data_IF_435570694382
#
_entry.id   IF_435570694382
#
_cell.length_a   1.000
_cell.length_b   1.000
_cell.length_c   1.000
_cell.angle_alpha   90.00
_cell.angle_beta   90.00
_cell.angle_gamma   90.00
#
_symmetry.space_group_name_H-M   'P 1'
#
loop_
_entity.id
_entity.type
_entity.pdbx_description
1 polymer ?
#
# COMPACT_ATOMS: atom_id res chain seq x y z
N UNK A 1 -11.06 5.45 18.23
CA UNK A 1 -9.59 5.22 18.11
C UNK A 1 -8.80 6.03 19.02
N UNK A 2 -8.63 7.22 18.25
CA UNK A 2 -7.82 8.97 18.43
C UNK A 2 -8.15 9.05 19.88
N UNK A 3 -9.16 9.66 20.13
CA UNK A 3 -9.58 9.81 21.36
C UNK A 3 -9.61 9.19 22.50
N UNK A 4 -9.14 8.14 22.35
CA UNK A 4 -9.14 6.83 23.17
C UNK A 4 -7.25 6.80 23.24
N UNK A 5 -6.70 7.10 22.88
CA UNK A 5 -5.10 7.84 22.98
C UNK A 5 -4.37 7.08 21.77
N UNK A 6 -4.97 6.51 20.79
CA UNK A 6 -4.30 5.87 19.40
C UNK A 6 -4.15 7.32 18.77
N UNK A 7 -2.99 8.00 19.06
CA UNK A 7 -2.64 9.04 18.63
C UNK A 7 -0.97 9.21 18.27
N UNK A 8 -0.67 9.61 17.31
CA UNK A 8 1.11 10.17 16.69
C UNK A 8 1.24 11.19 17.52
N UNK A 9 1.93 10.85 18.39
CA UNK A 9 2.57 12.05 20.00
C UNK A 9 3.75 12.44 19.42
N UNK A 10 4.84 11.49 18.42
CA UNK A 10 6.31 12.01 18.31
C UNK A 10 6.19 11.42 16.33
N UNK A 11 6.79 12.87 16.17
CA UNK A 11 7.14 12.70 14.45
C UNK A 11 8.33 13.20 14.27
N UNK A 12 9.58 12.40 13.64
CA UNK A 12 10.66 12.81 12.83
C UNK A 12 11.38 13.21 14.77
N UNK A 13 11.32 12.50 15.61
CA UNK A 13 12.00 12.87 16.89
C UNK A 13 11.47 14.08 17.65
N UNK A 14 10.56 14.96 17.02
CA UNK A 14 9.96 15.97 17.52
C UNK A 14 8.67 15.28 18.25
N UNK A 15 8.21 16.18 19.41
CA UNK A 15 6.99 15.94 20.37
C UNK A 15 5.88 17.04 19.19
N UNK A 16 4.95 16.07 18.91
CA UNK A 16 3.54 16.82 18.36
C UNK A 16 2.92 17.95 19.31
N UNK A 17 2.13 18.94 19.23
CA UNK A 17 1.54 19.74 19.90
C UNK A 17 -0.04 19.27 19.95
N UNK A 18 -0.73 18.81 20.96
CA UNK A 18 -2.11 18.24 20.95
C UNK A 18 -2.68 18.50 20.19
N UNK A 19 -2.76 19.64 20.25
CA UNK A 19 -4.10 20.01 18.58
C UNK A 19 -3.53 19.41 17.31
N UNK A 20 -2.36 19.48 17.19
CA UNK A 20 -1.73 19.00 15.48
C UNK A 20 -1.88 17.29 15.84
N UNK A 21 -1.29 16.98 17.01
CA UNK A 21 -1.59 14.93 16.69
C UNK A 21 -2.53 14.32 16.64
N UNK A 22 -3.89 15.06 17.14
CA UNK A 22 -5.51 14.70 16.66
C UNK A 22 -5.36 14.76 15.01
N UNK A 23 -5.42 15.56 14.07
CA UNK A 23 -5.75 16.03 13.06
C UNK A 23 -4.82 15.39 12.02
N UNK A 24 -3.84 14.99 12.27
CA UNK A 24 -2.32 13.85 11.92
C UNK A 24 -2.74 12.76 11.57
N UNK A 25 -3.40 11.98 13.14
CA UNK A 25 -3.47 10.67 13.53
C UNK A 25 -4.93 9.87 12.72
N UNK A 26 -5.71 11.28 12.25
CA UNK A 26 -7.18 11.19 11.84
C UNK A 26 -6.57 10.81 10.16
N UNK A 27 -6.03 12.02 9.14
CA UNK A 27 -5.35 11.88 8.25
C UNK A 27 -4.47 10.79 8.32
N UNK A 28 -3.79 9.96 9.18
CA UNK A 28 -2.92 9.01 8.78
C UNK A 28 -3.75 7.66 8.69
N UNK A 29 -5.09 7.58 10.16
CA UNK A 29 -5.69 6.48 9.69
C UNK A 29 -6.33 6.29 8.72
N UNK A 30 -7.04 7.70 7.95
CA UNK A 30 -7.98 7.70 6.73
C UNK A 30 -7.47 7.17 5.90
N UNK A 31 -6.37 7.78 5.53
CA UNK A 31 -4.99 7.99 4.21
C UNK A 31 -4.65 6.36 3.85
N UNK A 32 -4.54 5.19 5.19
CA UNK A 32 -4.03 4.00 4.69
C UNK A 32 -5.12 3.11 4.74
N UNK A 33 -6.42 3.44 5.91
CA UNK A 33 -7.44 2.99 5.27
C UNK A 33 -8.39 2.48 3.92
N UNK A 34 -8.56 3.95 3.09
CA UNK A 34 -8.70 3.71 1.70
C UNK A 34 -7.28 3.61 1.08
N UNK A 35 -6.14 3.39 1.16
CA UNK A 35 -5.05 2.90 0.59
C UNK A 35 -4.70 1.63 0.23
N UNK A 36 -5.50 0.82 1.14
CA UNK A 36 -5.63 -0.32 1.34
C UNK A 36 -7.28 -0.93 0.61
N UNK A 37 -8.34 -0.14 0.97
CA UNK A 37 -9.39 -0.55 -0.08
C UNK A 37 -9.19 0.08 -1.40
N UNK A 38 -8.41 0.79 -1.87
CA UNK A 38 -8.09 0.87 -3.38
C UNK A 38 -7.26 -0.05 -3.96
N UNK A 39 -6.40 -0.93 -3.37
CA UNK A 39 -5.42 -1.61 -3.86
C UNK A 39 -6.37 -2.99 -3.78
N UNK A 40 -7.61 -3.29 -3.01
CA UNK A 40 -8.07 -4.42 -3.06
C UNK A 40 -9.17 -4.21 -4.45
N UNK A 41 -8.30 -4.19 -5.62
CA UNK A 41 -8.62 -4.34 -7.49
C UNK A 41 -8.56 -5.61 -7.97
N UNK A 42 -7.71 -6.30 -7.60
CA UNK A 42 -6.81 -7.58 -7.82
C UNK A 42 -7.10 -8.77 -7.21
N UNK A 43 -7.62 -10.21 -7.54
CA UNK A 43 -8.11 -11.44 -6.62
C UNK A 43 -6.39 -11.50 -5.60
N UNK A 44 -6.92 -11.45 -4.20
CA UNK A 44 -5.45 -11.67 -3.65
C UNK A 44 -4.46 -10.60 -3.45
N UNK A 45 -4.64 -9.64 -3.98
CA UNK A 45 -3.75 -8.34 -3.62
C UNK A 45 -3.62 -7.78 -2.00
N UNK A 46 -4.77 -7.35 -2.12
CA UNK A 46 -4.69 -6.20 -0.97
C UNK A 46 -5.06 -7.29 0.70
N UNK A 47 -5.36 -8.74 0.46
CA UNK A 47 -5.02 -9.89 1.62
C UNK A 47 -3.42 -9.91 2.07
N UNK A 48 -2.88 -10.25 0.69
CA UNK A 48 -1.56 -10.35 0.86
C UNK A 48 -0.55 -9.61 1.34
N UNK A 49 -0.81 -8.69 0.71
CA UNK A 49 -0.22 -7.13 0.73
C UNK A 49 -0.42 -7.22 1.80
N UNK A 50 -1.63 -6.82 2.89
CA UNK A 50 -1.98 -6.27 4.17
C UNK A 50 -1.44 -8.06 5.26
N UNK A 51 -1.01 -9.05 4.31
CA UNK A 51 -0.69 -10.18 5.45
C UNK A 51 0.80 -10.01 5.56
N UNK A 52 1.58 -9.69 4.59
CA UNK A 52 2.83 -8.98 4.43
C UNK A 52 3.17 -7.85 5.38
N UNK A 53 2.82 -6.89 5.09
CA UNK A 53 2.81 -5.81 5.98
C UNK A 53 2.71 -6.14 7.70
N UNK A 54 1.64 -6.67 7.67
CA UNK A 54 1.68 -7.31 9.44
C UNK A 54 2.18 -7.86 10.06
N UNK A 55 2.66 -8.74 8.91
CA UNK A 55 3.99 -9.92 9.48
C UNK A 55 5.26 -8.94 9.79
N UNK A 56 5.28 -8.06 8.60
CA UNK A 56 6.68 -7.39 9.17
C UNK A 56 6.35 -6.13 9.91
N UNK A 57 5.14 -5.69 10.12
CA UNK A 57 5.19 -5.21 11.58
C UNK A 57 5.28 -5.93 12.99
N UNK A 58 5.51 -7.50 12.94
CA UNK A 58 4.97 -8.10 13.62
C UNK A 58 6.45 -8.83 14.39
N UNK A 59 7.31 -8.67 13.34
CA UNK A 59 8.74 -8.87 13.75
C UNK A 59 9.25 -7.67 14.34
N UNK A 60 8.87 -6.30 13.76
CA UNK A 60 9.19 -5.27 14.26
C UNK A 60 8.86 -4.97 16.19
N UNK A 61 7.57 -5.86 15.99
CA UNK A 61 6.86 -5.40 17.27
C UNK A 61 7.54 -6.40 18.48
N UNK A 62 8.18 -7.55 18.14
CA UNK A 62 8.93 -8.61 18.63
C UNK A 62 10.44 -8.14 18.97
N UNK A 63 10.72 -7.43 18.07
CA UNK A 63 12.16 -6.59 18.19
C UNK A 63 12.05 -5.84 19.26
N UNK A 64 11.18 -4.72 19.47
CA UNK A 64 10.98 -4.21 19.91
C UNK A 64 9.67 -4.21 21.48
N UNK A 65 10.17 -4.76 22.34
CA UNK A 65 8.42 -5.88 23.02
C UNK A 65 7.66 -5.37 23.04
N UNK A 66 6.81 -5.22 22.65
CA UNK A 66 5.35 -4.50 22.51
C UNK A 66 4.36 -5.65 22.14
N UNK A 67 4.07 -6.74 22.83
CA UNK A 67 3.49 -8.15 23.10
C UNK A 67 2.00 -8.00 22.09
N UNK A 68 1.55 -6.88 23.12
CA UNK A 68 -0.01 -6.39 22.16
C UNK A 68 -0.10 -6.10 21.41
N UNK A 69 0.44 -5.26 20.24
CA UNK A 69 0.80 -4.92 19.21
C UNK A 69 0.60 -6.54 18.24
N UNK A 70 1.99 -7.69 19.04
CA UNK A 70 2.36 -8.64 18.83
C UNK A 70 1.48 -9.23 18.18
N UNK A 71 0.52 -9.52 19.16
CA UNK A 71 -0.29 -10.55 19.63
C UNK A 71 -1.52 -10.01 18.57
N UNK A 72 -2.07 -9.01 18.10
CA UNK A 72 -3.21 -8.34 17.28
C UNK A 72 -2.26 -8.62 15.90
N UNK A 73 -1.02 -8.11 15.47
CA UNK A 73 -0.77 -8.42 13.92
C UNK A 73 -0.53 -10.04 14.05
N UNK A 74 -0.39 -11.01 14.79
CA UNK A 74 -0.67 -12.49 14.41
C UNK A 74 -2.00 -12.90 14.13
N UNK A 75 -2.34 -11.80 14.47
CA UNK A 75 -4.40 -12.65 14.22
C UNK A 75 -4.27 -12.31 13.13
N UNK A 76 -4.23 -10.90 12.50
CA UNK A 76 -3.90 -10.06 11.15
C UNK A 76 -3.53 -11.26 10.32
N UNK A 77 -2.28 -11.59 10.34
CA UNK A 77 -1.59 -12.66 9.79
C UNK A 77 -1.90 -13.85 9.55
N UNK A 78 -2.66 -14.78 10.55
CA UNK A 78 -2.98 -15.52 10.47
C UNK A 78 -4.94 -15.76 9.88
N UNK A 79 -5.45 -14.49 10.07
CA UNK A 79 -6.98 -14.07 9.31
C UNK A 79 -6.45 -14.47 7.62
N UNK A 80 -5.68 -14.06 7.40
CA UNK A 80 -4.99 -13.24 5.99
C UNK A 80 -4.49 -14.78 4.89
N UNK A 81 -3.66 -15.58 5.91
CA UNK A 81 -3.09 -16.56 5.45
C UNK A 81 -4.36 -17.74 5.17
N UNK A 82 -5.61 -17.77 6.09
CA UNK A 82 -6.78 -18.60 6.28
C UNK A 82 -7.47 -18.34 5.03
N UNK A 83 -7.23 -16.50 4.56
CA UNK A 83 -8.63 -16.26 3.29
C UNK A 83 -7.59 -16.11 1.93
N UNK A 84 -6.26 -16.05 2.00
CA UNK A 84 -6.05 -15.72 0.72
C UNK A 84 -6.26 -17.16 -0.05
N UNK A 85 -6.09 -18.58 0.18
CA UNK A 85 -6.38 -19.77 -0.45
C UNK A 85 -7.59 -19.48 -1.51
N UNK A 86 -8.51 -18.93 -0.96
CA UNK A 86 -10.21 -19.10 -1.25
C UNK A 86 -9.97 -17.49 -1.82
N UNK A 87 -9.12 -16.71 -2.17
CA UNK A 87 -9.26 -14.79 -2.23
C UNK A 87 -7.96 -14.80 -3.91
N UNK A 88 -7.41 -15.62 -3.51
CA UNK A 88 -6.27 -15.62 -4.77
C UNK A 88 -6.52 -16.27 -6.23
N UNK A 89 -6.22 -16.10 -7.27
CA UNK A 89 -6.77 -16.22 -8.57
C UNK A 89 -6.93 -17.64 -9.17
N UNK A 90 -8.30 -17.67 -9.58
CA UNK A 90 -9.26 -17.23 -9.66
C UNK A 90 -9.88 -17.08 -8.29
N UNK A 91 -10.42 -16.20 -7.72
CA UNK A 91 -10.89 -15.90 -6.50
C UNK A 91 -12.11 -16.67 -6.32
N UNK A 92 -12.37 -17.30 -5.34
CA UNK A 92 -13.58 -18.47 -4.97
C UNK A 92 -14.48 -16.99 -3.89
N UNK A 93 -13.78 -16.67 -3.29
CA UNK A 93 -14.68 -15.31 -2.17
C UNK A 93 -13.80 -14.10 -2.23
N UNK A 94 -14.42 -12.86 -2.03
CA UNK A 94 -13.60 -11.84 -2.41
C UNK A 94 -14.02 -10.74 -1.11
N UNK A 95 -12.91 -10.30 -0.65
CA UNK A 95 -12.68 -9.43 0.79
C UNK A 95 -13.78 -8.13 0.96
N UNK A 96 -14.32 -7.15 -0.53
CA UNK A 96 -14.85 -6.79 -0.17
C UNK A 96 -14.26 -5.03 0.33
N UNK A 97 -15.52 -4.42 0.18
CA UNK A 97 -14.53 -2.96 1.09
C UNK A 97 -14.87 -2.90 2.70
N UNK A 98 -15.58 -3.86 3.13
CA UNK A 98 -15.91 -4.16 4.84
C UNK A 98 -14.56 -4.75 5.07
N UNK A 99 -13.71 -5.58 4.46
CA UNK A 99 -12.88 -6.43 4.66
C UNK A 99 -11.45 -5.68 4.26
N UNK A 100 -11.68 -4.77 3.41
CA UNK A 100 -10.30 -4.11 3.47
C UNK A 100 -10.06 -2.75 3.99
N UNK A 101 -11.21 -2.37 4.44
CA UNK A 101 -11.43 -1.28 4.68
C UNK A 101 -11.12 -1.31 7.02
N UNK A 102 -11.56 -2.87 7.31
CA UNK A 102 -11.03 -3.55 8.46
C UNK A 102 -9.68 -3.34 8.28
N UNK A 103 -8.70 -3.91 7.58
CA UNK A 103 -7.45 -4.44 7.78
C UNK A 103 -6.28 -2.84 7.25
N UNK A 104 -7.23 -2.18 6.56
CA UNK A 104 -6.17 -0.79 6.32
C UNK A 104 -6.64 0.29 7.93
N UNK A 105 -7.67 0.27 8.58
CA UNK A 105 -8.15 0.41 9.69
C UNK A 105 -7.30 0.14 11.29
N UNK A 106 -7.38 -1.37 11.07
CA UNK A 106 -6.11 -2.26 11.82
C UNK A 106 -4.84 -2.16 12.01
N UNK A 107 -4.15 -2.35 10.51
CA UNK A 107 -2.71 -1.83 10.33
C UNK A 107 -2.44 -0.54 10.79
N UNK A 108 -3.54 0.67 10.00
CA UNK A 108 -3.05 2.18 10.80
C UNK A 108 -3.07 2.29 12.19
N UNK A 109 -3.96 1.45 12.59
CA UNK A 109 -3.82 2.10 14.29
C UNK A 109 -3.24 1.40 15.23
N UNK A 110 -3.20 0.03 14.66
CA UNK A 110 -1.40 -0.71 15.14
C UNK A 110 -0.03 0.11 15.01
N UNK A 111 -0.18 0.76 13.52
CA UNK A 111 1.13 1.39 13.45
C UNK A 111 1.74 2.45 14.28
N UNK A 112 0.08 3.21 14.64
CA UNK A 112 0.78 4.37 15.80
C UNK A 112 0.67 4.00 17.04
N UNK A 113 0.00 2.56 17.47
CA UNK A 113 0.39 2.19 18.54
C UNK A 113 1.53 1.67 19.01
N UNK A 114 1.79 0.65 18.23
CA UNK A 114 3.64 0.21 18.22
C UNK A 114 4.71 1.28 17.66
N UNK A 115 4.70 1.37 16.37
CA UNK A 115 5.85 1.56 15.71
C UNK A 115 6.22 3.32 16.16
N UNK A 116 4.95 4.38 15.96
CA UNK A 116 5.30 5.68 16.50
C UNK A 116 5.85 6.05 17.33
N UNK A 117 5.45 5.24 18.42
CA UNK A 117 6.04 5.24 20.21
C UNK A 117 7.32 5.52 20.50
N UNK A 118 8.29 4.82 19.46
CA UNK A 118 9.77 4.45 19.06
C UNK A 118 10.29 6.42 19.46
N UNK A 119 11.04 6.86 20.01
CA UNK A 119 11.46 8.02 20.07
C UNK A 119 12.36 8.68 18.77
N UNK A 120 12.58 7.91 17.68
CA UNK A 120 13.43 8.32 17.50
C UNK A 120 12.78 8.12 15.73
N UNK A 121 13.89 9.20 14.85
CA UNK A 121 13.57 9.54 13.48
C UNK A 121 13.34 7.79 12.56
N UNK A 122 13.81 7.04 12.84
CA UNK A 122 13.50 5.50 12.56
C UNK A 122 11.72 5.17 13.17
N UNK A 123 11.10 5.41 14.37
CA UNK A 123 9.94 5.20 14.26
C UNK A 123 9.13 5.61 13.21
N UNK A 124 9.47 6.85 12.42
CA UNK A 124 8.68 7.39 11.27
C UNK A 124 8.75 6.78 10.06
N UNK A 125 10.16 6.11 9.98
CA UNK A 125 10.33 5.46 8.33
C UNK A 125 9.64 3.74 8.42
N UNK A 126 10.07 3.40 9.86
CA UNK A 126 9.32 1.82 9.69
C UNK A 126 7.78 2.02 9.31
N UNK A 127 6.95 2.71 10.11
CA UNK A 127 5.91 2.43 9.22
C UNK A 127 5.24 2.78 7.77
N UNK A 128 6.06 4.12 7.49
CA UNK A 128 5.97 4.41 6.04
C UNK A 128 6.72 3.12 5.14
N UNK A 129 7.48 2.16 5.39
CA UNK A 129 8.15 1.28 4.70
C UNK A 129 7.04 0.37 4.34
N UNK A 130 6.67 -0.08 5.74
CA UNK A 130 5.94 -1.43 5.86
C UNK A 130 4.71 -1.30 5.25
N UNK A 131 4.07 0.17 5.04
CA UNK A 131 3.09 0.44 4.47
C UNK A 131 3.19 0.74 3.22
N UNK A 132 4.04 1.36 2.75
CA UNK A 132 4.59 1.79 1.35
C UNK A 132 3.66 1.67 0.27
N UNK A 133 4.08 0.07 -0.19
CA UNK A 133 2.52 -0.09 -1.32
C UNK A 133 1.44 0.92 -1.35
N UNK A 134 0.75 0.62 -0.29
CA UNK A 134 -0.67 1.31 0.00
C UNK A 134 -0.08 2.62 -0.42
N UNK A 135 0.79 3.15 0.17
CA UNK A 135 0.90 4.72 0.43
C UNK A 135 1.64 5.36 -1.17
N UNK A 136 2.73 4.64 -1.75
CA UNK A 136 3.13 4.94 -2.69
C UNK A 136 1.61 4.72 -3.82
N UNK A 137 1.06 3.74 -4.03
CA UNK A 137 -0.07 3.37 -4.69
C UNK A 137 -1.53 4.92 -4.67
N UNK A 138 -1.50 5.35 -3.25
CA UNK A 138 -2.41 6.69 -3.44
C UNK A 138 -1.78 7.69 -3.76
N UNK A 139 -0.30 7.84 -2.69
CA UNK A 139 0.26 8.81 -3.40
C UNK A 139 0.10 9.23 -4.67
N UNK A 140 0.64 8.45 -5.66
CA UNK A 140 1.18 8.57 -7.30
C UNK A 140 -0.40 8.75 -8.04
N UNK A 141 -1.49 7.85 -7.30
CA UNK A 141 -2.42 8.44 -7.79
C UNK A 141 -3.28 9.78 -7.65
N UNK A 142 -2.75 10.69 -6.93
CA UNK A 142 -3.19 11.92 -6.17
C UNK A 142 -2.74 12.81 -7.37
N UNK A 143 -0.86 12.41 -7.19
CA UNK A 143 -0.02 13.30 -7.84
C UNK A 143 -0.52 13.58 -9.33
N UNK A 144 -0.84 12.28 -10.01
CA UNK A 144 -1.26 12.32 -11.30
C UNK A 144 -2.46 13.34 -11.82
N UNK A 145 -3.52 12.91 -10.79
CA UNK A 145 -4.72 14.07 -10.82
C UNK A 145 -4.68 15.12 -10.65
N UNK A 146 -3.77 15.52 -9.68
CA UNK A 146 -2.84 17.31 -9.77
C UNK A 146 -2.45 17.46 -10.79
N UNK A 147 -1.44 17.04 -11.48
CA UNK A 147 -0.63 17.16 -12.52
C UNK A 147 -1.56 16.93 -13.67
N UNK A 148 -2.82 16.68 -14.47
CA UNK A 148 -4.29 16.66 -14.72
C UNK A 148 -4.87 17.87 -14.88
N UNK A 149 -4.58 18.89 -13.28
CA UNK A 149 -5.58 19.54 -13.20
C UNK A 149 -6.72 19.38 -12.35
N UNK A 150 -6.68 18.00 -12.10
CA UNK A 150 -7.96 17.09 -11.86
C UNK A 150 -8.06 17.31 -10.40
N UNK A 151 -9.77 16.40 -9.66
CA UNK A 151 -9.47 16.87 -8.33
C UNK A 151 -9.08 15.65 -7.40
N UNK A 152 -8.14 15.92 -6.47
CA UNK A 152 -7.48 14.60 -6.08
C UNK A 152 -8.53 13.22 -5.18
N UNK A 153 -9.77 13.61 -5.75
CA UNK A 153 -11.39 12.82 -5.72
C UNK A 153 -11.69 12.19 -6.05
N UNK A 154 -11.13 12.37 -7.55
CA UNK A 154 -11.56 12.19 -8.86
C UNK A 154 -11.46 10.56 -9.00
N UNK A 155 -12.62 9.83 -9.20
CA UNK A 155 -12.39 8.50 -9.51
C UNK A 155 -11.41 8.13 -10.44
N UNK A 156 -10.55 7.22 -10.83
CA UNK A 156 -9.41 6.56 -11.23
C UNK A 156 -8.80 5.61 -11.43
N UNK A 157 -8.78 4.82 -12.94
CA UNK A 157 -8.20 3.64 -13.05
C UNK A 157 -6.71 3.67 -12.84
N UNK A 158 -5.88 4.43 -12.42
CA UNK A 158 -4.40 4.79 -12.63
C UNK A 158 -3.40 4.25 -11.55
N UNK A 159 -4.66 3.48 -11.14
CA UNK A 159 -3.36 2.30 -9.37
C UNK A 159 -2.18 1.32 -10.31
N UNK A 160 -1.35 1.40 -9.40
CA UNK A 160 -0.47 0.35 -9.70
C UNK A 160 -0.38 -0.56 -10.56
N UNK A 161 -1.18 -1.85 -9.52
CA UNK A 161 -1.95 -3.11 -10.44
C UNK A 161 -2.65 -2.86 -11.68
N UNK A 162 -3.63 -1.68 -12.11
CA UNK A 162 -3.95 -2.03 -12.89
C UNK A 162 -3.24 -1.15 -13.98
N UNK A 163 -2.13 -0.11 -14.28
CA UNK A 163 -1.29 -0.27 -15.40
C UNK A 163 -0.07 -1.45 -15.46
N UNK A 164 0.06 -2.45 -14.15
CA UNK A 164 0.19 -3.36 -14.27
C UNK A 164 -0.22 -4.61 -15.56
N UNK A 165 -1.53 -4.46 -15.44
CA UNK A 165 -2.14 -5.46 -16.36
C UNK A 165 -1.88 -4.42 -17.85
N UNK A 166 -2.26 -3.46 -17.56
CA UNK A 166 -1.98 -2.55 -18.79
C UNK A 166 -0.81 -2.70 -19.61
N UNK A 167 0.02 -2.81 -18.93
CA UNK A 167 1.85 -3.27 -19.34
C UNK A 167 1.79 -4.37 -20.35
N UNK A 168 0.70 -5.28 -20.08
CA UNK A 168 0.71 -6.96 -20.21
C UNK A 168 1.25 -8.21 -19.23
N UNK A 169 1.06 -7.70 -18.27
CA UNK A 169 1.02 -8.60 -16.61
C UNK A 169 0.00 -9.58 -16.65
N UNK A 170 -0.45 -10.61 -16.37
CA UNK A 170 -1.12 -11.38 -15.71
C UNK A 170 -1.93 -11.00 -14.66
N UNK A 171 -2.88 -11.17 -14.02
CA UNK A 171 -3.55 -11.08 -12.42
C UNK A 171 -2.47 -11.31 -11.69
N UNK A 172 -1.89 -12.25 -12.29
CA UNK A 172 -1.12 -13.43 -10.86
C UNK A 172 0.55 -12.89 -10.53
N UNK A 173 1.02 -12.48 -12.18
CA UNK A 173 2.58 -11.59 -12.17
C UNK A 173 2.20 -10.10 -11.32
N UNK A 174 1.16 -9.65 -11.55
CA UNK A 174 0.89 -8.41 -11.21
C UNK A 174 0.90 -8.43 -9.64
N UNK A 175 0.27 -9.60 -8.89
CA UNK A 175 -0.07 -9.75 -7.49
C UNK A 175 1.78 -9.93 -6.56
N UNK A 176 1.94 -10.93 -7.81
CA UNK A 176 3.65 -11.28 -7.21
C UNK A 176 4.21 -10.54 -7.17
N UNK A 177 4.07 -9.18 -7.87
CA UNK A 177 5.39 -8.10 -8.00
C UNK A 177 4.82 -7.04 -6.80
N UNK A 178 3.83 -7.22 -6.66
CA UNK A 178 3.33 -6.41 -5.53
C UNK A 178 3.90 -6.81 -4.07
N UNK A 179 3.31 -8.04 -4.27
CA UNK A 179 4.13 -8.54 -2.73
C UNK A 179 5.58 -9.27 -2.81
N UNK A 180 6.05 -8.69 -3.80
CA UNK A 180 7.93 -8.86 -3.67
C UNK A 180 7.93 -7.30 -3.24
N UNK A 181 7.28 -6.28 -3.85
CA UNK A 181 8.00 -4.97 -3.18
C UNK A 181 7.18 -4.39 -2.07
N UNK A 182 6.02 -5.13 -1.49
CA UNK A 182 5.71 -4.97 -0.23
C UNK A 182 6.92 -5.52 0.88
N UNK A 183 7.27 -7.08 0.48
CA UNK A 183 8.74 -7.76 0.91
C UNK A 183 9.50 -7.12 1.32
N UNK A 184 10.04 -6.58 0.38
CA UNK A 184 10.96 -5.73 -0.09
C UNK A 184 11.13 -4.78 1.02
N UNK A 185 10.17 -3.33 1.27
CA UNK A 185 9.81 -2.62 1.85
C UNK A 185 9.84 -2.86 3.35
N UNK A 186 8.73 -4.14 3.48
CA UNK A 186 8.71 -4.79 5.02
C UNK A 186 10.17 -5.25 5.91
N UNK A 187 10.76 -5.79 4.90
CA UNK A 187 12.53 -6.03 4.98
C UNK A 187 13.33 -5.03 5.56
N UNK A 188 12.98 -4.18 4.44
CA UNK A 188 13.69 -2.38 5.03
C UNK A 188 13.77 -2.10 6.48
N UNK A 189 12.22 -2.21 6.43
CA UNK A 189 11.47 -1.57 7.96
C UNK A 189 12.11 -2.49 8.92
N UNK A 190 12.13 -4.06 8.85
CA UNK A 190 12.39 -4.66 10.08
C UNK A 190 14.34 -4.27 10.44
N UNK A 191 14.94 -4.20 9.23
CA UNK A 191 16.27 -4.01 9.11
C UNK A 191 16.92 -2.43 9.87
N UNK A 192 15.88 -1.76 10.01
CA UNK A 192 16.10 -0.33 9.80
C UNK A 192 15.89 -0.36 11.78
N UNK A 193 15.15 -1.38 12.44
CA UNK A 193 14.54 -1.27 13.56
C UNK A 193 16.03 -2.48 14.27
N UNK A 194 16.53 -2.58 13.93
CA UNK A 194 18.38 -2.96 14.66
C UNK A 194 19.10 -2.19 14.49
N UNK A 195 20.23 -2.45 15.40
CA UNK A 195 21.15 -1.52 15.52
C UNK A 195 22.20 -1.59 14.62
N UNK A 196 22.67 -0.68 13.85
CA UNK A 196 24.12 -0.63 12.80
C UNK A 196 23.96 0.35 11.81
N UNK A 197 24.99 0.42 11.57
CA UNK A 197 25.45 1.74 10.28
C UNK A 197 24.74 1.24 9.08
N UNK A 198 24.21 0.64 8.70
CA UNK A 198 23.84 0.26 7.05
C UNK A 198 22.32 0.72 7.34
N UNK A 199 21.45 1.26 8.05
CA UNK A 199 19.97 1.81 8.10
C UNK A 199 19.95 2.54 7.30
N UNK A 200 20.74 4.01 7.00
CA UNK A 200 20.90 4.31 6.20
C UNK A 200 20.82 4.26 4.65
N UNK A 201 21.44 3.36 4.53
CA UNK A 201 21.77 2.59 3.01
C UNK A 201 20.65 2.14 2.74
N UNK A 202 20.10 1.38 3.24
CA UNK A 202 18.93 0.40 3.30
C UNK A 202 18.08 1.12 3.24
N UNK A 203 17.38 2.05 3.68
CA UNK A 203 16.47 3.18 3.52
C UNK A 203 16.34 3.65 2.36
N UNK A 204 17.60 4.68 2.11
CA UNK A 204 17.76 5.45 0.69
C UNK A 204 17.54 3.87 -0.82
N UNK A 205 18.18 3.14 -0.28
CA UNK A 205 18.33 2.03 -1.40
C UNK A 205 16.62 1.51 -1.74
N UNK A 206 15.68 1.21 -0.77
CA UNK A 206 14.42 0.99 -0.81
C UNK A 206 13.62 1.59 -1.03
N UNK A 207 14.14 3.59 -0.56
CA UNK A 207 13.50 4.48 -1.48
C UNK A 207 13.32 4.31 -2.80
N UNK A 208 14.85 4.60 -3.21
CA UNK A 208 15.25 4.15 -4.90
C UNK A 208 14.80 3.37 -5.83
N UNK A 209 14.60 2.05 -4.93
CA UNK A 209 13.86 0.64 -5.87
C UNK A 209 12.29 1.39 -6.10
N UNK A 210 11.56 1.52 -5.13
CA UNK A 210 10.37 2.05 -5.13
C UNK A 210 10.14 2.89 -5.87
N UNK A 211 10.75 4.34 -5.93
CA UNK A 211 10.74 5.58 -6.54
C UNK A 211 10.82 5.18 -8.20
N UNK A 212 12.17 4.14 -8.46
CA UNK A 212 12.20 4.16 -9.60
C UNK A 212 11.24 2.75 -10.55
N UNK A 213 10.97 2.19 -10.07
CA UNK A 213 9.79 1.23 -9.74
C UNK A 213 8.12 1.91 -10.13
N UNK A 214 8.22 3.09 -9.69
CA UNK A 214 6.88 4.37 -9.97
C UNK A 214 7.01 4.64 -10.79
N UNK A 215 8.38 5.23 -11.43
CA UNK A 215 8.94 6.13 -12.43
C UNK A 215 8.63 5.32 -13.63
N UNK A 216 8.99 4.28 -13.88
CA UNK A 216 8.86 3.15 -15.02
C UNK A 216 7.75 2.72 -15.28
N UNK A 217 6.71 2.71 -14.17
CA UNK A 217 4.94 2.50 -14.33
C UNK A 217 4.36 3.48 -14.74
N UNK A 218 4.69 4.61 -14.63
CA UNK A 218 4.38 6.59 -14.80
C UNK A 218 4.25 6.81 -16.04
N UNK A 219 5.56 6.27 -16.56
CA UNK A 219 6.27 6.58 -17.60
C UNK A 219 6.18 5.86 -19.17
N UNK A 220 6.19 4.46 -18.56
CA UNK A 220 5.28 3.36 -19.59
C UNK A 220 4.51 4.26 -20.33
N UNK A 221 4.42 4.66 -21.34
CA UNK A 221 3.53 5.17 -21.98
C UNK A 221 2.67 3.79 -23.14
N UNK A 222 1.65 3.47 -23.25
CA UNK A 222 0.35 2.98 -23.53
C UNK A 222 0.82 3.49 -25.31
N UNK A 223 1.18 2.43 -26.08
CA UNK A 223 0.70 3.06 -27.71
C UNK A 223 -0.90 3.05 -27.81
N UNK A 224 -1.65 4.19 -28.37
CA UNK A 224 -2.41 4.84 -28.35
C UNK A 224 -3.19 3.96 -29.13
N UNK A 225 -4.41 3.77 -28.50
CA UNK A 225 -5.68 2.65 -29.26
C UNK A 225 -6.76 3.51 -30.21
N UNK A 226 -5.96 4.77 -30.58
CA UNK A 226 -6.59 5.64 -31.27
C UNK A 226 -5.99 5.11 -32.73
N UNK A 227 -4.85 4.86 -33.03
CA UNK A 227 -4.32 4.54 -34.08
C UNK A 227 -5.10 2.98 -34.66
N UNK A 228 -4.97 1.81 -33.92
CA UNK A 228 -5.47 0.88 -34.20
C UNK A 228 -6.55 0.67 -34.68
N UNK A 229 -8.04 1.99 -34.17
CA UNK A 229 -9.30 2.28 -34.37
C UNK A 229 -9.12 3.17 -35.83
N UNK A 230 -8.47 3.46 -36.09
CA UNK A 230 -8.14 4.21 -37.21
C UNK A 230 -7.21 3.71 -38.73
N UNK A 231 -7.10 2.04 -38.47
CA UNK A 231 -6.87 1.35 -39.40
C UNK A 231 -7.82 -0.18 -39.71
N UNK A 232 -8.62 0.28 -39.07
CA UNK A 232 -9.92 -1.34 -39.18
C UNK A 232 -10.98 -0.21 -40.84
N UNK A 233 -11.21 -0.98 -41.75
CA UNK A 233 -11.88 -0.68 -42.89
C UNK A 233 -12.95 -0.61 -42.27
N UNK A 234 -13.51 0.31 -43.22
CA UNK A 234 -15.16 0.65 -42.93
C UNK A 234 -15.77 -0.43 -43.23
N UNK A 235 -16.32 -1.21 -42.65
CA UNK A 235 -17.51 -2.19 -43.55
C UNK A 235 -18.30 -1.69 -44.29
N UNK A 236 -18.15 -2.47 -45.85
CA UNK A 236 -19.60 -1.52 -46.23
C UNK A 236 -20.98 -2.22 -45.78
N UNK A 237 -22.01 -1.63 -46.20
CA UNK A 237 -23.44 -2.20 -45.61
C UNK A 237 -23.35 -2.97 -46.68
N UNK A 238 -23.26 -4.36 -46.45
CA UNK A 238 -24.28 -5.17 -47.27
C UNK A 238 -26.18 -4.73 -47.59
N UNK A 239 -25.92 -3.86 -48.85
CA UNK A 239 -27.13 -4.25 -49.32
C UNK A 239 -27.99 -5.96 -49.42
N UNK A 240 -29.23 -5.53 -48.60
CA UNK A 240 -30.01 -7.32 -48.76
C UNK A 240 -30.85 -6.36 -49.95
N UNK A 241 -30.98 -7.57 -50.89
CA UNK A 241 -31.75 -6.94 -51.95
C UNK A 241 -33.24 -8.46 -51.63
#
# INVERSE_FOLDING_TARGET
AVLHGCRIEHFMGFRLATWLSYPVSVIWIVAITNAVNFIDGLDGLAAGVSAISAGSMLVVALLVPDYNSAILLAAIVGACAGFIPYNFNPAKIFMGDTGSTFLGFMLSSISIYGLFKMYAIISFAVPFLVLGLPIFDICFAVIRRVSKGQSPMHADRGHVHHRLIDMGFSQKQAVAIAYMLSAILGMAAVVLTNDGEMKALIFIGAVIVVGAIGVLVIFHRHPDKTEENAKKPEEEPHEEN
#
